data_IF_487914828395
#
_entry.id   IF_487914828395
#
_cell.length_a   1.000
_cell.length_b   1.000
_cell.length_c   1.000
_cell.angle_alpha   90.00
_cell.angle_beta   90.00
_cell.angle_gamma   90.00
#
_symmetry.space_group_name_H-M   'P 1'
#
loop_
_entity.id
_entity.type
_entity.pdbx_description
1 polymer ?
#
# COMPACT_ATOMS: atom_id res chain seq x y z
N UNK A 1 25.81 6.36 -17.30
CA UNK A 1 25.06 5.17 -16.63
C UNK A 1 23.83 5.20 -17.10
N UNK A 2 24.05 3.93 -17.99
CA UNK A 2 22.71 3.60 -18.52
C UNK A 2 21.28 2.78 -17.68
N UNK A 3 20.24 2.97 -17.48
CA UNK A 3 19.00 2.82 -17.00
C UNK A 3 18.23 1.79 -18.28
N UNK A 4 17.42 1.06 -17.99
CA UNK A 4 16.43 0.20 -18.93
C UNK A 4 15.01 0.73 -18.44
N UNK A 5 14.70 0.94 -16.87
CA UNK A 5 13.67 1.81 -16.72
C UNK A 5 14.06 2.85 -15.16
N UNK A 6 13.49 4.04 -15.63
CA UNK A 6 12.75 4.84 -14.85
C UNK A 6 11.85 5.10 -13.95
N UNK A 7 11.90 4.82 -12.58
CA UNK A 7 10.32 5.09 -11.76
C UNK A 7 10.71 6.03 -11.09
N UNK A 8 9.53 7.31 -11.27
CA UNK A 8 9.63 8.34 -10.70
C UNK A 8 8.33 8.64 -9.29
N UNK A 9 9.28 8.86 -8.42
CA UNK A 9 8.94 8.71 -6.79
C UNK A 9 8.88 6.83 -6.13
N UNK A 10 9.28 7.19 -4.69
CA UNK A 10 9.27 5.74 -4.47
C UNK A 10 8.74 6.03 -3.14
N UNK A 11 7.48 6.57 -3.58
CA UNK A 11 6.38 5.72 -2.59
C UNK A 11 5.67 4.30 -2.77
N UNK A 12 4.61 3.89 -2.21
CA UNK A 12 4.29 2.30 -2.08
C UNK A 12 4.07 1.35 -3.35
N UNK A 13 3.41 2.36 -4.88
CA UNK A 13 3.51 1.88 -6.32
C UNK A 13 4.76 1.82 -6.93
N UNK A 14 5.77 2.86 -6.53
CA UNK A 14 7.03 3.14 -7.33
C UNK A 14 7.79 1.53 -6.44
N UNK A 15 7.87 1.71 -5.30
CA UNK A 15 8.62 0.56 -4.69
C UNK A 15 8.05 -1.24 -4.88
N UNK A 16 7.07 -1.13 -4.98
CA UNK A 16 6.19 -2.43 -5.40
C UNK A 16 6.42 -2.55 -6.89
N UNK A 17 6.52 -1.57 -7.79
CA UNK A 17 6.84 -1.84 -9.05
C UNK A 17 8.77 -2.40 -8.86
N UNK A 18 9.44 -1.62 -8.43
CA UNK A 18 10.75 -1.68 -8.98
C UNK A 18 11.61 -3.11 -7.99
N UNK A 19 10.37 -3.74 -6.66
CA UNK A 19 10.45 -4.83 -6.39
C UNK A 19 10.38 -6.04 -7.42
N UNK A 20 8.84 -5.86 -7.92
CA UNK A 20 8.22 -6.76 -9.15
C UNK A 20 9.75 -6.98 -10.33
N UNK A 21 10.20 -5.80 -10.61
CA UNK A 21 11.08 -5.77 -12.10
C UNK A 21 12.26 -6.55 -11.60
N UNK A 22 12.46 -6.64 -10.24
CA UNK A 22 13.47 -6.63 -9.65
C UNK A 22 14.12 -8.55 -9.97
N UNK A 23 15.43 -8.81 -10.66
CA UNK A 23 15.90 -9.63 -10.68
C UNK A 23 15.48 -10.60 -12.01
N UNK A 24 15.29 -9.58 -13.00
CA UNK A 24 14.75 -9.82 -14.46
C UNK A 24 16.09 -9.51 -15.39
N UNK A 25 17.04 -9.19 -14.82
CA UNK A 25 18.29 -8.11 -15.41
C UNK A 25 18.38 -7.27 -15.77
N UNK A 26 17.52 -6.52 -15.64
CA UNK A 26 16.56 -5.07 -15.64
C UNK A 26 17.23 -4.02 -15.06
N UNK A 27 18.50 -2.97 -15.35
CA UNK A 27 18.67 -1.48 -14.77
C UNK A 27 18.16 -0.78 -14.60
N UNK A 28 17.45 -0.41 -13.23
CA UNK A 28 16.04 0.16 -12.74
C UNK A 28 16.50 1.34 -11.81
N UNK A 29 16.19 2.65 -11.77
CA UNK A 29 16.80 3.34 -11.23
C UNK A 29 14.94 3.80 -10.55
N UNK A 30 15.17 3.99 -9.52
CA UNK A 30 14.03 4.74 -8.79
C UNK A 30 14.36 6.72 -8.73
N UNK A 31 13.99 7.63 -9.02
CA UNK A 31 13.87 8.89 -8.38
C UNK A 31 12.76 9.18 -7.64
N UNK A 32 13.59 10.05 -6.71
CA UNK A 32 12.72 10.89 -5.42
C UNK A 32 13.21 11.89 -5.22
N UNK A 33 12.53 13.22 -4.31
CA UNK A 33 12.50 14.57 -4.12
C UNK A 33 13.19 14.24 -3.10
N UNK A 34 12.35 13.38 -1.95
CA UNK A 34 12.56 13.52 -0.71
C UNK A 34 14.32 12.53 -0.75
N UNK A 35 15.06 13.12 0.75
CA UNK A 35 16.17 12.46 0.64
C UNK A 35 15.86 10.87 1.05
N UNK A 36 16.97 10.34 0.98
CA UNK A 36 16.90 8.49 1.41
C UNK A 36 16.36 8.22 2.93
N UNK A 37 16.89 9.33 3.96
CA UNK A 37 16.56 9.57 5.27
C UNK A 37 15.19 9.65 5.89
N UNK A 38 13.99 10.33 4.79
CA UNK A 38 13.11 10.08 4.86
C UNK A 38 11.92 8.81 4.33
N UNK A 39 12.58 8.49 3.42
CA UNK A 39 11.92 6.75 2.88
C UNK A 39 11.93 6.25 3.96
N UNK A 40 13.55 5.62 4.50
CA UNK A 40 13.71 5.21 5.40
C UNK A 40 13.12 5.36 6.89
N UNK A 41 12.88 6.17 7.09
CA UNK A 41 12.22 6.36 8.79
C UNK A 41 11.42 7.77 8.56
N UNK A 42 9.89 7.21 7.78
CA UNK A 42 9.31 8.33 7.48
C UNK A 42 8.93 8.39 9.29
N UNK A 43 8.70 10.38 9.23
CA UNK A 43 8.03 10.82 10.14
C UNK A 43 6.12 10.35 9.83
N UNK A 44 5.24 10.13 11.09
CA UNK A 44 3.76 9.74 10.72
C UNK A 44 3.37 10.98 10.94
N UNK A 45 2.10 11.03 9.48
CA UNK A 45 1.85 11.79 9.25
C UNK A 45 0.06 11.52 9.56
N UNK A 46 -0.12 10.33 10.11
CA UNK A 46 -1.38 10.42 10.18
C UNK A 46 -2.55 9.78 9.21
N UNK A 47 -1.79 9.41 8.02
CA UNK A 47 -2.47 9.09 7.09
C UNK A 47 -2.35 7.68 7.29
N UNK A 48 -3.37 6.88 6.57
CA UNK A 48 -3.64 5.56 6.56
C UNK A 48 -3.77 5.21 5.01
N UNK A 49 -3.28 3.92 4.51
CA UNK A 49 -3.74 3.14 3.29
C UNK A 49 -4.59 2.35 3.05
N UNK A 50 -6.26 2.44 2.62
CA UNK A 50 -6.62 1.22 2.54
C UNK A 50 -6.21 0.43 1.49
N UNK A 51 -5.61 -0.76 1.65
CA UNK A 51 -5.68 -2.01 0.24
C UNK A 51 -6.45 -2.82 0.08
N UNK A 52 -6.83 -2.82 -0.88
CA UNK A 52 -7.89 -4.00 -1.38
C UNK A 52 -7.36 -5.15 -1.27
N UNK A 53 -8.28 -6.10 -1.36
CA UNK A 53 -7.97 -7.29 -1.47
C UNK A 53 -6.83 -8.00 -2.64
N UNK A 54 -6.93 -7.47 -4.05
CA UNK A 54 -6.05 -7.47 -5.18
C UNK A 54 -4.64 -6.81 -4.51
N UNK A 55 -4.80 -5.54 -3.65
CA UNK A 55 -3.37 -4.81 -3.37
C UNK A 55 -3.03 -6.02 -2.55
N UNK A 56 -3.62 -6.32 -1.35
CA UNK A 56 -2.94 -7.12 -0.03
C UNK A 56 -2.53 -8.15 -1.36
N UNK A 57 -2.88 -8.63 -2.04
CA UNK A 57 -2.48 -10.13 -2.37
C UNK A 57 -1.23 -9.85 -3.67
N UNK A 58 -1.47 -8.95 -4.09
CA UNK A 58 0.12 -8.35 -5.09
C UNK A 58 1.30 -7.95 -3.88
N UNK A 59 0.81 -7.33 -2.53
CA UNK A 59 1.89 -7.72 -1.53
C UNK A 59 1.93 -8.75 -1.53
N UNK A 60 1.52 -9.61 -1.42
CA UNK A 60 2.11 -11.58 -0.60
C UNK A 60 2.68 -12.17 -1.57
N UNK A 61 2.56 -11.78 -2.81
CA UNK A 61 3.16 -12.28 -4.43
C UNK A 61 4.47 -11.63 -4.06
N UNK A 62 4.91 -10.51 -3.77
CA UNK A 62 6.13 -9.77 -3.97
C UNK A 62 7.03 -9.90 -2.39
N UNK A 63 6.41 -10.95 -1.45
CA UNK A 63 7.01 -11.67 -0.22
C UNK A 63 6.85 -10.01 0.92
N UNK A 64 5.91 -9.42 0.32
CA UNK A 64 6.14 -8.03 1.06
C UNK A 64 5.36 -7.99 2.47
N UNK A 65 4.08 -8.28 2.11
CA UNK A 65 3.15 -8.39 3.14
C UNK A 65 4.01 -9.27 4.22
N UNK A 66 4.61 -10.25 4.28
CA UNK A 66 5.25 -10.91 5.63
C UNK A 66 6.38 -10.22 5.97
N UNK A 67 6.99 -9.53 5.38
CA UNK A 67 8.09 -8.74 6.08
C UNK A 67 7.43 -7.46 6.77
N UNK A 68 6.95 -6.60 6.34
CA UNK A 68 6.20 -5.55 6.96
C UNK A 68 5.47 -6.12 8.04
N UNK A 69 4.43 -7.04 8.20
CA UNK A 69 4.04 -7.88 9.21
C UNK A 69 5.03 -8.19 10.58
N UNK A 70 5.80 -8.95 9.71
CA UNK A 70 7.29 -9.15 10.99
C UNK A 70 7.58 -8.49 11.92
N UNK A 71 7.96 -7.27 11.21
CA UNK A 71 8.88 -5.77 11.67
C UNK A 71 7.81 -5.15 12.24
N UNK A 72 6.85 -4.60 11.48
CA UNK A 72 5.36 -4.26 12.80
C UNK A 72 4.14 -5.26 13.18
N UNK A 73 4.42 -5.54 13.82
CA UNK A 73 3.44 -6.54 14.49
C UNK A 73 1.97 -5.59 14.67
N UNK A 74 0.95 -5.99 13.67
CA UNK A 74 -0.33 -4.73 14.10
C UNK A 74 -0.32 -4.00 13.11
N UNK A 75 0.83 -3.84 11.88
CA UNK A 75 1.03 -2.87 10.59
C UNK A 75 -0.63 -3.17 9.81
N UNK A 76 -1.19 -3.97 9.62
CA UNK A 76 -2.54 -4.28 8.88
C UNK A 76 -3.32 -4.64 9.68
N UNK A 77 -4.44 -3.86 9.71
CA UNK A 77 -5.55 -3.75 10.80
C UNK A 77 -6.67 -4.27 9.61
N UNK A 78 -7.85 -4.97 9.64
CA UNK A 78 -8.84 -5.56 8.44
C UNK A 78 -9.92 -4.06 8.82
N UNK A 79 -10.08 -4.19 7.12
CA UNK A 79 -10.98 -3.20 6.79
C UNK A 79 -12.74 -4.03 6.64
N UNK A 80 -14.08 -3.52 7.31
CA UNK A 80 -14.85 -4.66 7.08
C UNK A 80 -15.70 -3.81 6.36
N UNK A 81 -16.06 -2.82 7.25
CA UNK A 81 -17.18 -1.73 6.76
C UNK A 81 -16.83 -0.22 6.14
N UNK A 82 -17.24 -0.01 4.85
CA UNK A 82 -16.92 1.50 4.52
C UNK A 82 -18.51 2.56 4.42
N UNK A 83 -18.13 3.26 5.03
CA UNK A 83 -19.74 4.54 4.77
C UNK A 83 -19.15 5.36 4.54
N UNK A 84 -19.97 5.81 2.92
CA UNK A 84 -19.69 7.09 2.51
C UNK A 84 -20.51 7.92 2.94
N UNK A 85 -20.46 8.97 3.64
CA UNK A 85 -21.36 10.29 3.99
C UNK A 85 -21.36 11.62 2.63
N UNK A 86 -22.23 11.99 2.47
CA UNK A 86 -22.60 13.26 1.64
C UNK A 86 -22.66 14.71 2.34
N UNK A 87 -22.10 15.15 2.60
CA UNK A 87 -22.01 16.13 3.35
C UNK A 87 -22.94 16.42 4.44
N UNK A 88 -23.71 17.45 4.78
CA UNK A 88 -24.60 17.51 6.21
C UNK A 88 -26.07 16.17 5.94
N UNK A 89 -25.93 15.47 4.92
CA UNK A 89 -27.22 14.39 4.52
C UNK A 89 -27.22 13.46 5.67
N UNK A 90 -28.15 13.15 6.57
CA UNK A 90 -28.77 12.03 7.51
C UNK A 90 -28.23 10.77 6.86
N UNK A 91 -27.80 10.61 5.53
CA UNK A 91 -28.24 9.32 5.39
C UNK A 91 -26.82 9.26 4.49
N UNK A 92 -26.29 7.57 4.47
CA UNK A 92 -25.20 7.36 4.58
C UNK A 92 -24.81 5.86 3.74
N UNK A 93 -24.13 5.89 2.72
CA UNK A 93 -23.61 4.09 2.13
C UNK A 93 -23.23 3.58 2.89
N UNK A 94 -23.52 2.14 3.29
CA UNK A 94 -22.74 1.46 3.77
C UNK A 94 -22.07 0.36 2.77
N UNK A 95 -20.79 0.21 3.07
CA UNK A 95 -20.05 -0.88 2.19
C UNK A 95 -19.72 -2.12 3.27
N UNK A 96 -20.41 -3.20 3.34
CA UNK A 96 -20.46 -4.13 4.35
C UNK A 96 -19.69 -5.34 3.64
N UNK A 97 -18.52 -5.90 4.41
CA UNK A 97 -18.00 -6.99 3.74
C UNK A 97 -18.93 -8.48 3.52
N UNK A 98 -20.30 -7.90 4.44
CA UNK A 98 -21.11 -9.40 4.21
C UNK A 98 -21.60 -9.55 2.76
N UNK A 99 -21.44 -8.51 1.92
CA UNK A 99 -22.11 -8.54 0.69
C UNK A 99 -20.46 -9.01 -0.17
N UNK A 100 -19.60 -9.47 0.24
CA UNK A 100 -18.62 -10.51 -0.15
C UNK A 100 -18.58 -11.77 -0.32
N UNK A 101 -17.93 -12.43 -0.49
CA UNK A 101 -17.55 -14.11 -0.04
C UNK A 101 -16.22 -13.70 1.25
N UNK A 102 -15.27 -12.73 1.36
CA UNK A 102 -14.27 -12.45 2.21
C UNK A 102 -14.58 -11.62 3.81
N UNK A 103 -13.78 -11.84 4.65
CA UNK A 103 -14.44 -11.76 6.27
C UNK A 103 -13.78 -9.93 6.43
N UNK A 104 -13.32 -9.13 5.40
CA UNK A 104 -13.15 -7.87 5.53
C UNK A 104 -13.12 -7.64 3.87
N UNK A 105 -13.86 -6.18 3.76
CA UNK A 105 -13.27 -5.53 2.39
C UNK A 105 -11.60 -5.63 1.89
N UNK A 106 -10.99 -5.10 2.82
CA UNK A 106 -9.13 -5.04 2.84
C UNK A 106 -8.67 -4.57 4.22
N UNK A 107 -7.61 -4.15 4.18
CA UNK A 107 -7.05 -3.62 5.21
C UNK A 107 -6.30 -2.13 4.99
N UNK A 108 -6.28 -1.76 6.50
CA UNK A 108 -5.69 -0.26 6.34
C UNK A 108 -4.09 -0.34 7.14
N UNK A 109 -2.84 0.26 6.20
CA UNK A 109 -1.61 0.19 6.96
C UNK A 109 -1.40 1.76 6.81
N UNK A 110 -0.57 2.28 7.71
CA UNK A 110 0.20 3.56 7.97
C UNK A 110 1.03 3.96 6.85
N UNK A 111 0.57 4.83 6.47
CA UNK A 111 1.46 5.25 5.11
C UNK A 111 2.87 5.08 5.62
#
# INVERSE_FOLDING_TARGET
MDYDILISGAGPAGLCLARALSGHGLRIAVVEQQPLSAIENPAYDGREIALTQHSAQVLRDLGLWERIAADEPGAFAPLRDAQVLNGPSPFAMVIDHQLSQHSELGWLVSN
#
